data_IF_709273328532
#
_entry.id   IF_709273328532
#
_cell.length_a   1.000
_cell.length_b   1.000
_cell.length_c   1.000
_cell.angle_alpha   90.00
_cell.angle_beta   90.00
_cell.angle_gamma   90.00
#
_symmetry.space_group_name_H-M   'P 1'
#
loop_
_entity.id
_entity.type
_entity.pdbx_description
1 polymer ?
#
# COMPACT_ATOMS: atom_id res chain seq x y z
N UNK A 1 13.20 -3.45 2.77
CA UNK A 1 12.22 -4.78 2.07
C UNK A 1 11.74 -5.07 3.65
N UNK A 2 12.35 -6.10 4.85
CA UNK A 2 11.38 -6.86 5.72
C UNK A 2 10.75 -5.18 6.61
N UNK A 3 11.50 -4.59 7.13
CA UNK A 3 11.11 -3.20 8.17
C UNK A 3 9.65 -2.78 7.06
N UNK A 4 9.98 -2.54 5.74
CA UNK A 4 8.88 -1.74 5.20
C UNK A 4 7.66 -2.79 5.27
N UNK A 5 7.84 -4.27 5.10
CA UNK A 5 6.85 -4.97 4.48
C UNK A 5 5.97 -4.76 6.09
N UNK A 6 6.34 -5.19 7.54
CA UNK A 6 6.39 -5.38 8.48
C UNK A 6 5.45 -3.43 8.80
N UNK A 7 5.73 -2.61 8.38
CA UNK A 7 5.71 -1.13 8.42
C UNK A 7 4.09 -1.15 8.16
N UNK A 8 4.28 -1.40 6.61
CA UNK A 8 2.63 -1.34 5.73
C UNK A 8 1.99 -2.28 5.98
N UNK A 9 2.38 -3.12 7.36
CA UNK A 9 1.13 -4.27 7.67
C UNK A 9 1.18 -5.04 6.33
N UNK A 10 1.80 -5.52 5.48
CA UNK A 10 1.70 -6.52 4.47
C UNK A 10 1.98 -7.48 5.11
N UNK A 11 3.10 -8.00 5.69
CA UNK A 11 3.85 -9.30 6.71
C UNK A 11 3.72 -10.74 5.75
N UNK A 12 4.81 -10.57 4.52
CA UNK A 12 4.64 -11.73 3.32
C UNK A 12 5.05 -13.31 4.73
N UNK A 13 5.77 -12.70 5.73
CA UNK A 13 6.17 -13.92 6.35
C UNK A 13 7.65 -14.73 5.54
N UNK A 14 7.81 -14.35 4.50
CA UNK A 14 9.06 -15.10 3.74
C UNK A 14 10.22 -14.18 4.43
N UNK A 15 10.53 -13.30 5.16
CA UNK A 15 11.51 -13.01 6.37
C UNK A 15 10.47 -12.82 7.92
N UNK A 16 11.39 -13.36 8.45
CA UNK A 16 10.51 -13.29 9.79
C UNK A 16 11.45 -13.57 10.67
N UNK A 17 11.93 -12.95 11.73
CA UNK A 17 12.60 -13.34 13.39
C UNK A 17 12.46 -14.29 13.80
N UNK A 18 13.84 -15.14 13.69
CA UNK A 18 13.73 -16.50 14.21
C UNK A 18 14.45 -16.57 15.65
N UNK A 19 15.23 -15.66 16.04
CA UNK A 19 16.15 -15.44 17.29
C UNK A 19 15.20 -14.98 18.49
N UNK A 20 15.12 -15.37 19.77
CA UNK A 20 14.08 -14.62 20.85
C UNK A 20 14.28 -12.97 20.61
N UNK A 21 15.96 -12.40 20.79
CA UNK A 21 15.87 -11.26 21.15
C UNK A 21 15.42 -10.29 19.89
N UNK A 22 15.66 -10.99 18.25
CA UNK A 22 15.11 -10.46 17.30
C UNK A 22 13.26 -10.34 17.11
N UNK A 23 12.74 -11.27 17.69
CA UNK A 23 11.34 -11.25 18.27
C UNK A 23 11.09 -10.31 18.59
N UNK A 24 11.75 -10.19 20.29
CA UNK A 24 11.28 -9.47 20.67
C UNK A 24 11.49 -7.61 20.56
N UNK A 25 12.87 -7.20 19.58
CA UNK A 25 12.76 -5.88 18.64
C UNK A 25 11.72 -5.47 17.45
N UNK A 26 10.99 -6.87 16.95
CA UNK A 26 10.21 -6.57 16.24
C UNK A 26 8.56 -6.64 16.76
N UNK A 27 8.97 -7.19 17.99
CA UNK A 27 7.42 -6.60 18.42
C UNK A 27 7.01 -5.07 18.80
N UNK A 28 8.39 -4.62 19.12
CA UNK A 28 8.93 -3.18 19.71
C UNK A 28 8.44 -2.30 18.89
N UNK A 29 9.04 -2.71 17.02
CA UNK A 29 9.36 -2.30 16.06
C UNK A 29 7.64 -2.14 15.28
N UNK A 30 6.87 -3.03 15.37
CA UNK A 30 6.06 -3.58 15.08
C UNK A 30 4.55 -2.90 15.60
N UNK A 31 4.43 -2.65 17.04
CA UNK A 31 3.89 -1.49 17.36
C UNK A 31 3.87 0.09 17.35
N UNK A 32 5.54 0.32 17.25
CA UNK A 32 5.69 1.66 16.78
C UNK A 32 5.30 2.13 15.89
N UNK A 33 5.67 1.23 14.75
CA UNK A 33 5.71 1.45 13.16
C UNK A 33 3.53 1.40 12.97
N UNK A 34 3.05 0.50 13.60
CA UNK A 34 1.81 1.06 13.19
C UNK A 34 0.97 2.20 13.89
N UNK A 35 1.41 3.11 14.83
CA UNK A 35 1.19 4.63 15.33
C UNK A 35 1.85 5.41 14.32
N UNK A 36 2.96 5.19 14.46
CA UNK A 36 4.13 5.87 13.31
C UNK A 36 3.69 6.32 11.91
N UNK A 37 3.32 4.90 11.23
CA UNK A 37 3.45 4.89 10.03
C UNK A 37 1.66 5.55 9.58
N UNK A 38 0.31 5.01 10.57
CA UNK A 38 -0.70 5.70 10.47
C UNK A 38 -0.57 7.27 10.78
N UNK A 39 0.35 7.54 11.44
CA UNK A 39 -0.39 9.39 11.61
C UNK A 39 0.61 9.90 9.95
N UNK A 40 1.53 8.96 9.55
CA UNK A 40 2.11 9.63 8.79
C UNK A 40 1.29 9.52 7.32
N UNK A 41 0.97 8.92 7.31
CA UNK A 41 -0.21 8.40 5.80
C UNK A 41 -1.13 8.92 6.19
N UNK A 42 -1.93 9.72 7.01
CA UNK A 42 -2.58 10.64 7.72
C UNK A 42 -2.72 12.19 7.51
N UNK A 43 -0.87 12.36 7.76
CA UNK A 43 -0.21 13.68 7.54
C UNK A 43 -0.52 14.08 5.99
N UNK A 44 0.19 12.86 5.53
CA UNK A 44 0.64 13.20 4.08
C UNK A 44 -1.17 13.29 2.99
N UNK A 45 -1.80 12.21 3.59
CA UNK A 45 -3.00 12.27 3.10
C UNK A 45 -3.66 14.08 3.16
N UNK A 46 -3.78 14.74 4.53
CA UNK A 46 -4.19 15.86 4.72
C UNK A 46 -3.85 16.66 3.80
N UNK A 47 -2.38 16.72 3.59
CA UNK A 47 -1.43 17.48 1.99
C UNK A 47 -2.02 18.39 0.85
N UNK A 48 -2.72 16.79 0.53
CA UNK A 48 -3.12 16.75 -0.66
C UNK A 48 -5.11 16.86 -0.79
N UNK A 49 -5.62 16.97 0.36
CA UNK A 49 -6.80 17.37 0.86
C UNK A 49 -6.66 18.82 0.93
N UNK A 50 -5.64 19.62 1.37
CA UNK A 50 -5.75 20.54 1.65
C UNK A 50 -5.21 21.59 0.41
N UNK A 51 -5.10 20.79 -0.41
CA UNK A 51 -4.45 21.08 -1.96
C UNK A 51 -5.83 21.09 -3.01
N UNK A 52 -6.32 20.65 -2.68
CA UNK A 52 -8.10 20.87 -3.35
C UNK A 52 -9.17 21.71 -2.29
N UNK A 53 -9.01 22.16 -1.05
CA UNK A 53 -10.11 22.66 -0.32
C UNK A 53 -10.45 24.44 -0.90
N UNK A 54 -9.44 24.88 -1.66
CA UNK A 54 -10.07 26.05 -2.12
C UNK A 54 -10.91 25.86 -3.39
N UNK A 55 -11.56 24.48 -3.49
CA UNK A 55 -12.83 24.49 -4.63
C UNK A 55 -14.22 24.37 -3.54
N UNK A 56 -14.00 24.35 -2.31
CA UNK A 56 -14.88 23.36 -1.41
C UNK A 56 -15.63 24.67 -0.47
N UNK A 57 -16.43 25.56 -1.21
CA UNK A 57 -17.91 26.19 -0.95
C UNK A 57 -18.77 25.92 -1.54
N UNK A 58 -19.28 24.39 -1.75
CA UNK A 58 -20.44 23.92 -2.13
C UNK A 58 -20.59 22.64 -1.93
N UNK A 59 -21.35 22.27 -0.49
CA UNK A 59 -21.44 20.89 -0.22
C UNK A 59 -23.20 20.62 -0.94
N UNK A 60 -22.77 20.02 -2.24
CA UNK A 60 -24.18 19.82 -3.17
C UNK A 60 -23.39 18.67 -3.92
N UNK A 61 -24.76 17.40 -3.40
CA UNK A 61 -24.84 15.91 -4.05
C UNK A 61 -23.59 15.35 -4.92
N UNK A 62 -22.20 15.32 -4.24
CA UNK A 62 -21.72 14.35 -4.82
C UNK A 62 -22.28 13.12 -5.27
N UNK A 63 -22.12 13.15 -6.94
CA UNK A 63 -22.92 12.14 -7.30
C UNK A 63 -21.96 10.62 -7.32
N UNK A 64 -22.54 9.42 -6.71
CA UNK A 64 -21.84 8.43 -6.51
C UNK A 64 -20.62 7.85 -7.60
N UNK A 65 -21.63 7.77 -8.72
CA UNK A 65 -20.75 7.14 -10.16
C UNK A 65 -19.36 7.81 -10.17
N UNK A 66 -19.10 9.38 -10.58
CA UNK A 66 -17.77 9.58 -10.90
C UNK A 66 -16.79 9.24 -9.85
N UNK A 67 -17.15 9.35 -8.86
CA UNK A 67 -16.02 8.75 -7.10
C UNK A 67 -15.62 7.97 -7.39
N UNK A 68 -16.68 6.42 -7.58
CA UNK A 68 -16.67 5.45 -7.76
C UNK A 68 -16.09 4.78 -8.98
N UNK A 69 -15.91 5.25 -9.92
CA UNK A 69 -14.89 5.10 -11.02
C UNK A 69 -14.45 5.88 -11.17
N UNK A 70 -13.27 7.08 -10.35
CA UNK A 70 -12.38 7.65 -10.41
C UNK A 70 -11.12 6.23 -9.26
N UNK A 71 -11.71 6.28 -8.13
CA UNK A 71 -11.78 4.97 -6.81
C UNK A 71 -11.27 3.44 -8.06
N UNK A 72 -12.21 3.30 -8.59
CA UNK A 72 -11.78 2.15 -9.65
C UNK A 72 -10.47 2.13 -10.61
N UNK A 73 -10.16 3.77 -11.24
CA UNK A 73 -9.45 3.52 -12.45
C UNK A 73 -7.84 3.72 -11.49
N UNK A 74 -8.38 4.69 -10.15
CA UNK A 74 -7.02 4.32 -9.57
C UNK A 74 -6.54 3.06 -9.03
N UNK A 75 -7.36 2.16 -8.18
CA UNK A 75 -6.64 1.40 -8.00
C UNK A 75 -6.32 0.22 -9.07
N UNK A 76 -7.01 0.46 -10.37
CA UNK A 76 -6.71 -0.37 -11.62
C UNK A 76 -4.84 0.29 -12.03
N UNK A 77 -4.86 1.48 -11.95
CA UNK A 77 -3.63 1.74 -12.25
C UNK A 77 -2.55 1.17 -10.90
N UNK A 78 -2.86 2.01 -9.68
CA UNK A 78 -2.11 1.17 -8.60
C UNK A 78 -1.55 -0.41 -9.10
N UNK A 79 -2.47 -1.25 -9.40
CA UNK A 79 -2.45 -2.67 -9.70
C UNK A 79 -1.29 -2.85 -10.72
N UNK A 80 -1.75 -2.15 -11.70
CA UNK A 80 -0.97 -2.42 -13.08
C UNK A 80 0.40 -1.55 -12.59
N UNK A 81 0.68 -0.64 -11.98
CA UNK A 81 2.05 -0.23 -11.83
C UNK A 81 3.12 -1.05 -10.70
N UNK A 82 2.11 -1.64 -9.86
CA UNK A 82 2.81 -2.58 -9.39
C UNK A 82 3.45 -4.05 -10.28
N UNK A 83 2.43 -4.72 -10.83
CA UNK A 83 2.21 -5.95 -11.82
C UNK A 83 3.39 -5.56 -12.67
N UNK A 84 3.02 -5.17 -13.52
CA UNK A 84 4.05 -4.61 -14.82
C UNK A 84 5.74 -4.83 -14.34
N UNK A 85 6.25 -3.85 -13.53
CA UNK A 85 7.72 -4.32 -12.85
C UNK A 85 7.87 -5.66 -11.92
N UNK A 86 7.02 -6.05 -11.41
CA UNK A 86 6.77 -7.13 -10.62
C UNK A 86 7.14 -8.20 -11.51
N UNK A 87 6.15 -8.63 -12.60
CA UNK A 87 6.42 -9.45 -13.47
C UNK A 87 7.53 -9.55 -14.14
N UNK A 88 8.10 -8.92 -14.32
CA UNK A 88 9.42 -8.47 -15.38
C UNK A 88 10.85 -8.36 -14.73
N UNK A 89 10.73 -8.35 -13.26
CA UNK A 89 11.70 -8.53 -12.16
C UNK A 89 12.12 -9.87 -11.98
N UNK A 90 10.52 -10.41 -11.57
CA UNK A 90 10.24 -11.90 -10.91
C UNK A 90 10.36 -12.78 -11.96
N UNK A 91 10.47 -13.05 -13.11
CA UNK A 91 9.48 -13.80 -14.16
C UNK A 91 8.07 -14.18 -13.82
N UNK A 92 7.62 -13.61 -13.16
CA UNK A 92 6.06 -14.14 -13.01
C UNK A 92 5.10 -14.00 -14.24
N UNK A 93 3.79 -14.73 -14.04
CA UNK A 93 3.17 -14.56 -15.41
C UNK A 93 1.97 -13.04 -14.48
N UNK A 94 1.52 -12.53 -15.70
CA UNK A 94 0.76 -11.58 -15.77
C UNK A 94 -0.15 -12.06 -14.42
N UNK A 95 -0.78 -13.23 -14.52
CA UNK A 95 -1.87 -13.35 -13.32
C UNK A 95 -1.70 -13.35 -11.79
N UNK A 96 -0.24 -14.33 -11.94
CA UNK A 96 0.41 -14.01 -10.49
C UNK A 96 0.76 -12.80 -10.22
N UNK A 97 1.09 -11.90 -11.14
CA UNK A 97 1.91 -10.22 -10.89
C UNK A 97 0.25 -9.47 -10.58
N UNK A 98 -0.47 -9.67 -11.59
CA UNK A 98 -1.40 -8.77 -10.82
C UNK A 98 -2.15 -9.31 -8.99
N UNK A 99 -1.96 -10.74 -9.42
CA UNK A 99 -2.32 -11.63 -7.97
C UNK A 99 -2.15 -10.58 -6.58
N UNK A 100 -0.44 -10.77 -6.73
CA UNK A 100 0.55 -10.76 -6.12
C UNK A 100 0.27 -8.65 -5.87
N UNK A 101 -0.11 -7.73 -6.60
CA UNK A 101 -0.07 -6.20 -6.72
C UNK A 101 -1.32 -5.93 -6.23
N UNK A 102 -2.16 -7.03 -5.81
CA UNK A 102 -3.76 -6.78 -5.23
C UNK A 102 -3.51 -7.43 -3.90
N UNK A 103 -3.01 -8.37 -3.51
CA UNK A 103 -3.07 -9.00 -2.48
C UNK A 103 -1.55 -7.88 -1.56
N UNK A 104 -1.09 -7.18 -1.77
CA UNK A 104 0.24 -6.59 -1.31
C UNK A 104 -0.68 -5.02 -1.20
N UNK A 105 -1.27 -4.69 -1.99
CA UNK A 105 -1.94 -3.44 -2.18
C UNK A 105 -3.24 -3.59 -0.84
N UNK A 106 -3.57 -4.12 -0.95
CA UNK A 106 -4.87 -5.38 0.43
C UNK A 106 -4.34 -5.19 1.70
N UNK A 107 -2.98 -5.18 1.23
CA UNK A 107 -1.81 -5.87 2.96
C UNK A 107 -2.68 -7.38 3.16
N UNK A 108 -2.82 -7.78 2.67
CA UNK A 108 -3.30 -9.16 3.02
C UNK A 108 -1.96 -10.41 3.04
N UNK A 109 -1.36 -10.08 2.13
CA UNK A 109 0.54 -10.27 2.05
C UNK A 109 0.16 -11.51 2.47
N UNK A 110 -0.18 -12.77 1.70
CA UNK A 110 -0.43 -14.16 2.40
C UNK A 110 1.08 -15.08 2.17
N UNK A 111 2.04 -14.15 0.74
CA UNK A 111 3.04 -14.43 0.63
C UNK A 111 3.77 -16.10 0.12
N UNK A 112 2.86 -16.42 -0.45
CA UNK A 112 3.11 -17.58 -1.60
C UNK A 112 3.77 -16.74 -2.72
N UNK A 113 3.14 -15.38 -3.06
CA UNK A 113 4.10 -14.75 -3.95
C UNK A 113 4.70 -13.28 -3.42
N UNK A 114 6.19 -13.48 -3.54
CA UNK A 114 7.01 -12.68 -2.88
C UNK A 114 8.35 -12.39 -3.59
N UNK A 115 8.75 -11.19 -3.87
CA UNK A 115 10.50 -10.96 -4.99
C UNK A 115 11.15 -11.77 -3.84
N UNK A 116 12.00 -12.53 -4.99
CA UNK A 116 12.97 -13.46 -4.52
C UNK A 116 14.15 -12.34 -4.65
N UNK A 117 14.60 -11.62 -5.82
CA UNK A 117 15.48 -11.43 -6.46
C UNK A 117 15.38 -9.80 -5.80
N UNK A 118 16.95 -9.28 -5.58
CA UNK A 118 17.54 -7.75 -4.99
C UNK A 118 16.74 -6.70 -5.18
N UNK A 119 16.56 -6.65 -6.88
CA UNK A 119 15.69 -5.39 -7.61
C UNK A 119 14.26 -5.60 -7.48
N UNK A 120 13.56 -7.02 -6.97
CA UNK A 120 12.11 -6.87 -7.03
C UNK A 120 11.74 -6.46 -5.26
N UNK A 121 13.13 -6.90 -4.63
CA UNK A 121 12.63 -6.83 -3.14
C UNK A 121 12.88 -4.92 -2.88
N UNK A 122 13.96 -4.87 -3.69
CA UNK A 122 13.60 -3.30 -3.63
C UNK A 122 12.45 -2.09 -4.15
N UNK A 123 12.18 -2.69 -5.75
CA UNK A 123 11.10 -2.34 -6.12
C UNK A 123 9.96 -2.36 -5.22
N UNK A 124 9.76 -3.62 -4.67
CA UNK A 124 8.47 -3.71 -3.88
C UNK A 124 9.01 -2.62 -2.71
N UNK A 125 10.06 -2.34 -1.75
CA UNK A 125 10.10 -1.36 -0.81
C UNK A 125 9.72 -0.42 -1.33
N UNK A 126 9.88 0.37 -2.26
CA UNK A 126 9.00 1.52 -2.78
C UNK A 126 7.65 1.77 -3.50
N UNK A 127 7.21 0.44 -4.04
CA UNK A 127 5.85 0.15 -4.58
C UNK A 127 4.68 0.78 -3.25
N UNK A 128 5.25 -0.32 -2.23
CA UNK A 128 4.51 -0.69 -1.15
C UNK A 128 4.30 0.94 0.05
N UNK A 129 4.98 1.59 -0.23
CA UNK A 129 5.39 2.91 0.54
C UNK A 129 4.14 4.00 -0.44
N UNK A 130 4.89 3.96 -1.66
CA UNK A 130 3.52 5.00 -2.70
C UNK A 130 2.31 4.02 -2.75
N UNK A 131 1.78 2.98 -2.49
CA UNK A 131 0.69 2.61 -2.74
C UNK A 131 -0.37 2.53 -1.06
N UNK A 132 0.54 2.20 -0.28
CA UNK A 132 -0.18 2.52 0.98
C UNK A 132 -0.93 3.94 1.07
N UNK A 133 0.38 5.41 0.83
CA UNK A 133 -0.25 6.48 0.54
C UNK A 133 -1.43 7.04 -0.16
N UNK A 134 -1.51 6.53 -1.68
CA UNK A 134 -2.76 6.61 -2.23
C UNK A 134 -4.27 6.00 -1.82
N UNK A 135 -3.69 4.51 -1.68
CA UNK A 135 -4.56 3.69 -0.97
C UNK A 135 -5.39 4.29 0.27
N UNK A 136 -4.85 4.68 0.96
CA UNK A 136 -5.57 5.68 1.90
C UNK A 136 -6.31 6.70 1.61
N UNK A 137 -5.86 7.66 0.83
CA UNK A 137 -6.48 8.50 0.63
C UNK A 137 -7.77 8.11 -0.52
N UNK A 138 -8.07 7.17 -1.52
CA UNK A 138 -9.25 6.83 -1.88
C UNK A 138 -9.87 6.27 -1.02
N UNK A 139 -9.33 5.05 -0.03
CA UNK A 139 -10.13 5.05 1.24
C UNK A 139 -10.95 6.58 2.08
N UNK A 140 -10.41 7.04 2.56
CA UNK A 140 -10.84 8.61 2.76
C UNK A 140 -11.78 9.07 2.24
N UNK A 141 -11.62 9.44 0.62
CA UNK A 141 -12.91 9.83 -0.36
C UNK A 141 -13.78 9.25 -0.39
N UNK A 142 -13.94 7.97 -0.38
CA UNK A 142 -15.28 6.54 -0.31
C UNK A 142 -15.68 7.15 1.18
N UNK A 143 -14.83 7.11 2.37
CA UNK A 143 -15.99 7.28 3.67
C UNK A 143 -16.58 8.85 3.37
N UNK A 144 -15.97 9.68 2.85
CA UNK A 144 -16.53 11.09 2.62
C UNK A 144 -17.67 10.91 1.78
N UNK A 145 -17.92 10.00 1.04
CA UNK A 145 -19.43 10.25 0.44
C UNK A 145 -20.59 9.84 1.12
#
# INVERSE_FOLDING_TARGET
YFAVVTLTTVGYGDLCPVGTDSKLLTCFFALSAVGLFSSLLAGLASQVVAGHEDTIHDTSSRSLLPTIRRIALVLLGLILLGAVPFAWLEGKTCAEAVYWACISLTTVGYGDEVPKTTAGKAFTTVYLLVAAVIFVQELTHLVDL
#
